data_IF_119539122621
#
_entry.id   IF_119539122621
#
_cell.length_a   1.000
_cell.length_b   1.000
_cell.length_c   1.000
_cell.angle_alpha   90.00
_cell.angle_beta   90.00
_cell.angle_gamma   90.00
#
_symmetry.space_group_name_H-M   'P 1'
#
loop_
_entity.id
_entity.type
_entity.pdbx_description
1 polymer ?
#
# COMPACT_ATOMS: atom_id res chain seq x y z
N UNK A 1 -13.26 21.62 -1.24
CA UNK A 1 -14.51 21.66 -2.63
C UNK A 1 -15.07 20.56 -2.46
N UNK A 2 -15.91 19.51 -2.85
CA UNK A 2 -16.46 18.67 -2.96
C UNK A 2 -17.42 18.80 -4.27
N UNK A 3 -17.06 17.73 -4.92
CA UNK A 3 -17.87 17.37 -6.66
C UNK A 3 -18.53 16.29 -6.43
N UNK A 4 -19.63 16.38 -6.90
CA UNK A 4 -21.29 15.31 -6.78
C UNK A 4 -20.96 14.84 -7.93
N UNK A 5 -21.20 13.46 -7.30
CA UNK A 5 -20.58 12.46 -8.82
C UNK A 5 -22.25 11.21 -8.79
N UNK A 6 -22.92 11.37 -9.79
CA UNK A 6 -23.79 10.59 -9.95
C UNK A 6 -23.35 8.42 -10.04
N UNK A 7 -23.65 7.63 -9.29
CA UNK A 7 -23.29 6.28 -9.77
C UNK A 7 -24.69 5.56 -9.49
N UNK A 8 -24.87 4.77 -11.10
CA UNK A 8 -25.93 3.70 -10.20
C UNK A 8 -25.39 2.37 -9.83
N UNK A 9 -26.02 2.00 -8.36
CA UNK A 9 -25.34 0.55 -7.85
C UNK A 9 -26.47 -0.14 -7.65
N UNK A 10 -26.30 -1.44 -8.00
CA UNK A 10 -27.07 -2.31 -7.29
C UNK A 10 -27.79 -2.18 -6.10
N UNK A 11 -29.54 -2.32 -5.83
CA UNK A 11 -30.30 -2.38 -5.05
C UNK A 11 -29.76 -2.33 -3.36
N UNK A 12 -29.86 -3.48 -3.13
CA UNK A 12 -29.29 -4.74 -2.20
C UNK A 12 -27.92 -4.14 -1.89
N UNK A 13 -27.06 -3.37 -2.74
CA UNK A 13 -25.98 -2.82 -2.56
C UNK A 13 -26.06 -1.56 -1.48
N UNK A 14 -26.97 -0.94 -2.27
CA UNK A 14 -27.72 0.68 -1.65
C UNK A 14 -28.31 0.16 -0.35
N UNK A 15 -29.17 -0.94 -0.18
CA UNK A 15 -29.86 -1.08 1.69
C UNK A 15 -28.72 -1.92 2.30
N UNK A 16 -27.62 -2.76 2.22
CA UNK A 16 -26.45 -2.75 2.95
C UNK A 16 -25.76 -1.32 2.99
N UNK A 17 -25.47 -0.48 2.01
CA UNK A 17 -24.96 1.00 2.55
C UNK A 17 -25.66 1.21 3.61
N UNK A 18 -26.77 1.56 3.63
CA UNK A 18 -27.52 2.50 4.32
C UNK A 18 -28.21 1.67 5.66
N UNK A 19 -27.69 -0.08 5.72
CA UNK A 19 -27.54 -0.55 7.05
C UNK A 19 -26.63 -0.41 7.98
N UNK A 20 -24.78 -0.06 7.17
CA UNK A 20 -24.07 0.05 7.62
C UNK A 20 -23.62 1.37 7.76
N UNK A 21 -23.83 2.49 6.73
CA UNK A 21 -23.62 4.13 7.17
C UNK A 21 -24.36 4.71 7.37
N UNK A 22 -25.70 4.18 7.35
CA UNK A 22 -26.57 4.99 7.40
C UNK A 22 -26.99 5.85 6.68
N UNK A 23 -28.06 6.69 6.25
CA UNK A 23 -28.96 7.18 5.07
C UNK A 23 -28.23 8.60 4.75
N UNK A 24 -27.85 9.47 5.51
CA UNK A 24 -27.19 10.40 5.13
C UNK A 24 -25.35 10.12 5.10
N UNK A 25 -24.77 9.56 5.41
CA UNK A 25 -23.55 8.88 5.37
C UNK A 25 -23.04 8.31 4.26
N UNK A 26 -23.37 7.83 3.64
CA UNK A 26 -23.24 7.07 2.59
C UNK A 26 -21.91 8.14 1.64
N UNK A 27 -21.92 9.20 1.77
CA UNK A 27 -20.83 9.80 0.61
C UNK A 27 -19.47 9.64 1.36
N UNK A 28 -19.43 10.03 3.16
CA UNK A 28 -18.18 9.43 3.80
C UNK A 28 -17.78 8.57 3.70
N UNK A 29 -18.62 7.38 3.46
CA UNK A 29 -18.34 5.89 3.85
C UNK A 29 -17.53 5.47 2.27
N UNK A 30 -18.16 5.69 1.15
CA UNK A 30 -17.75 5.87 -0.17
C UNK A 30 -16.26 6.06 -0.15
N UNK A 31 -16.32 7.67 0.46
CA UNK A 31 -15.34 8.20 0.35
C UNK A 31 -14.02 7.36 0.93
N UNK A 32 -14.05 6.75 2.14
CA UNK A 32 -13.10 5.92 2.75
C UNK A 32 -12.96 4.63 1.86
N UNK A 33 -13.94 3.89 1.69
CA UNK A 33 -13.78 2.81 0.84
C UNK A 33 -13.06 3.29 -0.45
N UNK A 34 -13.82 4.06 -1.30
CA UNK A 34 -12.35 4.40 -2.45
C UNK A 34 -10.96 4.98 -2.39
N UNK A 35 -10.77 6.02 -0.93
CA UNK A 35 -9.72 5.92 -0.73
C UNK A 35 -8.52 4.80 -0.35
N UNK A 36 -9.46 3.87 0.11
CA UNK A 36 -8.79 2.07 0.51
C UNK A 36 -8.09 1.68 -0.68
N UNK A 37 -9.07 1.60 -1.36
CA UNK A 37 -9.44 0.63 -2.82
C UNK A 37 -8.16 1.39 -3.76
N UNK A 38 -7.85 2.84 -4.24
CA UNK A 38 -7.08 3.60 -5.09
C UNK A 38 -5.51 3.27 -4.31
N UNK A 39 -5.40 3.37 -2.67
CA UNK A 39 -4.22 3.13 -2.26
C UNK A 39 -3.50 1.73 -2.26
N UNK A 40 -4.44 1.02 -2.74
CA UNK A 40 -3.95 -0.47 -2.66
C UNK A 40 -3.68 -0.60 -4.63
N UNK A 41 -4.79 -0.23 -5.03
CA UNK A 41 -4.19 0.04 -6.23
C UNK A 41 -2.75 0.80 -7.52
N UNK A 42 -2.27 1.98 -6.29
CA UNK A 42 -1.45 2.33 -6.78
C UNK A 42 -0.47 1.73 -6.12
N UNK A 43 -0.20 0.84 -4.98
CA UNK A 43 0.67 -0.09 -4.03
C UNK A 43 0.99 -0.78 -5.30
N UNK A 44 -0.21 -1.79 -6.05
CA UNK A 44 0.09 -2.88 -7.03
C UNK A 44 0.59 -2.15 -8.32
N UNK A 45 0.46 -1.24 -8.70
CA UNK A 45 0.87 -0.67 -9.76
C UNK A 45 2.47 -0.45 -9.45
N UNK A 46 2.61 0.18 -8.42
CA UNK A 46 4.09 0.32 -7.91
C UNK A 46 4.94 -1.09 -8.03
N UNK A 47 4.50 -1.88 -7.24
CA UNK A 47 5.28 -3.67 -7.25
C UNK A 47 5.53 -3.96 -8.72
N UNK A 48 4.48 -3.99 -9.45
CA UNK A 48 4.37 -4.32 -11.13
C UNK A 48 5.72 -3.71 -11.79
N UNK A 49 5.17 -2.11 -11.59
CA UNK A 49 6.80 -0.88 -12.15
C UNK A 49 8.01 -1.22 -11.94
N UNK A 50 8.04 -1.92 -10.57
CA UNK A 50 9.54 -2.38 -9.66
C UNK A 50 9.67 -4.10 -9.57
N UNK A 51 8.94 -4.60 -10.55
CA UNK A 51 9.04 -6.07 -10.49
C UNK A 51 10.43 -6.09 -11.40
N UNK A 52 11.42 -6.88 -10.95
CA UNK A 52 12.68 -7.08 -11.78
C UNK A 52 13.96 -5.98 -11.68
N UNK A 53 13.24 -4.77 -10.62
CA UNK A 53 14.15 -3.56 -10.08
C UNK A 53 15.32 -3.97 -9.68
N UNK A 54 15.40 -5.20 -8.96
CA UNK A 54 16.69 -5.92 -8.18
C UNK A 54 17.20 -7.30 -8.64
N UNK A 55 17.98 -7.14 -9.36
CA UNK A 55 18.27 -8.60 -9.82
C UNK A 55 19.23 -9.33 -8.77
N UNK A 56 19.19 -10.82 -9.04
CA UNK A 56 20.20 -11.66 -8.17
C UNK A 56 20.95 -11.36 -8.20
N UNK A 57 22.33 -11.47 -9.22
CA UNK A 57 23.63 -10.74 -9.34
C UNK A 57 23.76 -9.79 -9.25
N UNK A 58 23.52 -8.57 -8.70
CA UNK A 58 23.41 -7.48 -7.62
C UNK A 58 23.79 -7.85 -6.49
N UNK A 59 23.20 -8.46 -5.42
CA UNK A 59 22.41 -8.51 -4.48
C UNK A 59 22.33 -9.93 -3.88
N UNK A 60 24.06 -10.58 -3.93
CA UNK A 60 24.59 -12.33 -3.80
C UNK A 60 24.05 -12.63 -2.41
N UNK A 61 24.59 -11.70 -1.13
CA UNK A 61 24.40 -11.59 0.00
C UNK A 61 22.45 -12.07 0.35
N UNK A 62 22.06 -11.77 -0.78
CA UNK A 62 20.57 -12.25 -0.80
C UNK A 62 19.69 -13.40 -1.25
N UNK A 63 20.80 -14.10 -1.60
CA UNK A 63 20.42 -15.84 -2.37
C UNK A 63 19.64 -16.91 -1.57
N UNK A 64 20.30 -16.65 -0.17
CA UNK A 64 19.32 -17.31 1.17
C UNK A 64 18.97 -16.74 2.73
N UNK A 65 18.29 -17.27 2.89
CA UNK A 65 17.50 -16.83 4.58
C UNK A 65 18.79 -16.51 5.19
N UNK A 66 19.59 -17.15 5.63
CA UNK A 66 21.13 -17.58 6.04
C UNK A 66 21.89 -16.47 6.09
N UNK A 67 22.43 -16.19 4.37
CA UNK A 67 23.07 -15.20 4.10
C UNK A 67 22.19 -13.71 4.16
N UNK A 68 20.91 -13.48 3.87
CA UNK A 68 20.13 -12.33 4.36
C UNK A 68 20.56 -11.61 5.89
N UNK A 69 19.82 -12.69 6.68
CA UNK A 69 20.35 -12.70 8.44
C UNK A 69 22.04 -12.45 8.77
N UNK A 70 22.42 -12.83 7.98
CA UNK A 70 23.88 -12.51 8.09
C UNK A 70 24.39 -11.03 7.49
N UNK A 71 23.96 -10.66 6.42
CA UNK A 71 23.80 -9.50 6.04
C UNK A 71 23.13 -8.67 6.62
N UNK A 72 21.94 -8.63 7.57
CA UNK A 72 22.05 -7.48 8.21
C UNK A 72 21.83 -7.41 9.50
N UNK A 73 22.98 -8.41 9.63
CA UNK A 73 23.45 -8.32 11.26
C UNK A 73 24.79 -7.62 11.04
N UNK A 74 25.57 -7.69 9.78
CA UNK A 74 26.54 -6.93 9.44
C UNK A 74 26.32 -5.49 9.58
N UNK A 75 25.42 -4.75 8.65
CA UNK A 75 24.52 -3.90 8.41
C UNK A 75 23.93 -3.13 9.82
N UNK A 76 23.87 -3.90 10.31
CA UNK A 76 23.49 -2.98 12.00
C UNK A 76 24.46 -2.93 12.70
N UNK A 77 25.71 -3.60 12.78
CA UNK A 77 26.84 -3.29 13.53
C UNK A 77 27.98 -2.33 12.37
N UNK A 78 27.57 -1.96 11.67
CA UNK A 78 28.15 -0.52 11.03
C UNK A 78 27.54 0.72 12.00
N UNK A 79 28.12 1.45 12.11
CA UNK A 79 28.45 2.39 13.18
C UNK A 79 27.94 3.56 12.29
N UNK A 80 27.09 4.39 11.56
CA UNK A 80 26.51 5.22 10.68
C UNK A 80 26.99 6.57 10.94
N UNK A 81 27.78 7.41 11.10
CA UNK A 81 28.51 8.45 11.57
C UNK A 81 27.41 9.62 11.08
N UNK A 82 26.50 9.84 12.55
CA UNK A 82 25.17 10.84 11.76
C UNK A 82 26.45 12.52 11.65
N UNK A 83 27.26 12.49 10.32
CA UNK A 83 27.51 13.63 9.92
C UNK A 83 28.16 14.68 11.23
N UNK A 84 28.79 14.89 11.25
CA UNK A 84 29.24 16.54 12.60
C UNK A 84 28.79 17.42 11.78
N UNK A 85 27.72 18.20 11.93
CA UNK A 85 27.59 19.72 11.07
C UNK A 85 28.66 20.78 12.68
#
# INVERSE_FOLDING_TARGET
MRIAVNMSLPRDLVEELDHVAGPRNRSAFVEGAVRDRLRREQMRRVWQDAAGSLRAEDYPHWSTSEKVQEWVTERRREQTDAGSE
#
